data_IF_136229507229
#
_entry.id   IF_136229507229
#
_cell.length_a   1.000
_cell.length_b   1.000
_cell.length_c   1.000
_cell.angle_alpha   90.00
_cell.angle_beta   90.00
_cell.angle_gamma   90.00
#
_symmetry.space_group_name_H-M   'P 1'
#
loop_
_entity.id
_entity.type
_entity.pdbx_description
1 polymer ?
#
# COMPACT_ATOMS: atom_id res chain seq x y z
N UNK A 1 -81.78 16.49 -20.02
CA UNK A 1 -80.99 16.66 -21.16
C UNK A 1 -79.66 17.65 -20.26
N UNK A 2 -79.22 17.60 -20.48
CA UNK A 2 -77.65 16.57 -21.02
C UNK A 2 -76.52 16.28 -19.56
N UNK A 3 -75.99 15.33 -19.49
CA UNK A 3 -75.03 14.91 -19.12
C UNK A 3 -73.39 15.03 -20.16
N UNK A 4 -72.16 15.80 -19.06
CA UNK A 4 -71.31 15.28 -19.82
C UNK A 4 -70.32 16.21 -18.14
N UNK A 5 -69.52 15.01 -17.66
CA UNK A 5 -68.13 14.32 -17.41
C UNK A 5 -67.18 15.15 -17.72
N UNK A 6 -66.04 15.11 -17.61
CA UNK A 6 -65.14 14.50 -16.10
C UNK A 6 -64.29 15.25 -15.62
N UNK A 7 -63.92 14.52 -14.35
CA UNK A 7 -62.05 15.05 -13.80
C UNK A 7 -61.15 14.38 -14.75
N UNK A 8 -60.50 15.77 -14.96
CA UNK A 8 -58.96 15.17 -15.11
C UNK A 8 -57.97 16.24 -14.12
N UNK A 9 -58.25 15.82 -13.02
CA UNK A 9 -56.89 15.68 -11.56
C UNK A 9 -55.92 15.03 -12.66
N UNK A 10 -54.93 15.74 -13.89
CA UNK A 10 -53.74 15.11 -13.74
C UNK A 10 -52.78 14.37 -12.69
N UNK A 11 -52.45 13.51 -12.22
CA UNK A 11 -51.91 13.41 -11.11
C UNK A 11 -50.32 13.66 -11.74
N UNK A 12 -49.60 14.88 -11.61
CA UNK A 12 -48.08 15.04 -12.14
C UNK A 12 -47.83 13.77 -10.95
N UNK A 13 -46.52 13.19 -11.25
CA UNK A 13 -46.02 11.69 -10.99
C UNK A 13 -45.20 12.52 -9.84
N UNK A 14 -45.13 11.61 -8.79
CA UNK A 14 -44.06 12.24 -8.11
C UNK A 14 -42.42 12.16 -8.30
N UNK A 15 -42.45 13.38 -8.98
CA UNK A 15 -40.88 13.71 -9.50
C UNK A 15 -39.81 13.74 -8.33
N UNK A 16 -39.05 12.22 -7.96
CA UNK A 16 -37.85 12.42 -6.91
C UNK A 16 -37.30 13.79 -5.88
N UNK A 17 -37.68 13.68 -4.82
CA UNK A 17 -37.16 14.90 -4.46
C UNK A 17 -35.83 14.91 -4.31
N UNK A 18 -35.42 16.04 -5.31
CA UNK A 18 -34.09 16.61 -5.48
C UNK A 18 -33.76 16.60 -3.53
N UNK A 19 -32.28 15.77 -3.56
CA UNK A 19 -31.59 15.86 -1.96
C UNK A 19 -31.43 17.31 -2.24
N UNK A 20 -31.59 17.98 -1.38
CA UNK A 20 -31.16 19.30 -1.05
C UNK A 20 -29.67 19.19 -1.08
N UNK A 21 -29.00 19.90 -1.43
CA UNK A 21 -27.60 20.25 -1.75
C UNK A 21 -27.31 21.30 -0.60
N UNK A 22 -27.04 20.96 0.42
CA UNK A 22 -26.32 21.64 2.05
C UNK A 22 -25.56 21.00 2.73
N UNK A 23 -24.94 21.63 3.72
CA UNK A 23 -23.85 21.12 4.37
C UNK A 23 -23.91 19.59 4.91
N UNK A 24 -24.54 18.63 4.47
CA UNK A 24 -24.68 17.66 4.86
C UNK A 24 -23.95 16.78 3.92
N UNK A 25 -24.38 17.60 2.63
CA UNK A 25 -23.52 16.94 1.04
C UNK A 25 -22.03 16.84 0.99
N UNK A 26 -21.62 17.25 2.14
CA UNK A 26 -20.04 17.27 2.16
C UNK A 26 -19.87 16.29 3.42
N UNK A 27 -18.60 15.70 1.88
CA UNK A 27 -18.23 14.42 2.81
C UNK A 27 -16.79 14.50 2.65
N UNK A 28 -16.67 14.07 4.00
CA UNK A 28 -14.90 14.69 4.10
C UNK A 28 -14.34 12.57 4.70
N UNK A 29 -13.35 12.66 3.60
CA UNK A 29 -12.58 11.56 4.02
C UNK A 29 -11.49 11.42 4.86
N UNK A 30 -11.44 10.83 6.16
CA UNK A 30 -10.40 10.57 6.95
C UNK A 30 -9.31 9.51 6.44
N UNK A 31 -8.01 9.73 7.35
CA UNK A 31 -6.89 8.84 7.27
C UNK A 31 -6.91 8.30 6.13
N UNK A 32 -6.63 6.87 5.77
CA UNK A 32 -6.70 5.94 4.72
C UNK A 32 -7.91 5.63 3.90
N UNK A 33 -9.00 6.68 3.92
CA UNK A 33 -10.11 6.32 3.22
C UNK A 33 -10.28 7.01 1.74
N UNK A 34 -9.66 8.30 1.79
CA UNK A 34 -8.78 8.40 0.41
C UNK A 34 -8.92 7.55 -0.66
N UNK A 35 -7.72 6.96 -0.08
CA UNK A 35 -6.72 6.31 -1.28
C UNK A 35 -8.19 5.03 -1.67
N UNK A 36 -8.66 4.42 -0.54
CA UNK A 36 -9.28 3.11 -1.40
C UNK A 36 -10.32 3.72 -1.64
N UNK A 37 -11.40 4.94 -1.43
CA UNK A 37 -12.02 5.66 -2.76
C UNK A 37 -11.76 5.92 -3.77
N UNK A 38 -10.37 6.53 -3.89
CA UNK A 38 -9.68 6.63 -5.35
C UNK A 38 -8.24 6.17 -5.61
N UNK A 39 -8.17 4.71 -5.34
CA UNK A 39 -6.89 4.30 -5.82
C UNK A 39 -6.16 4.88 -6.89
N UNK A 40 -6.79 4.97 -7.65
CA UNK A 40 -6.05 5.27 -9.28
C UNK A 40 -5.22 6.86 -9.61
N UNK A 41 -5.47 7.42 -8.10
CA UNK A 41 -5.20 8.69 -7.93
C UNK A 41 -3.74 8.72 -7.28
N UNK A 42 -3.29 7.24 -6.43
CA UNK A 42 -2.35 6.99 -5.87
C UNK A 42 -1.23 5.99 -6.28
N UNK A 43 -1.79 4.95 -7.15
CA UNK A 43 -1.23 3.68 -8.23
C UNK A 43 -1.46 3.80 -9.40
N UNK A 44 -2.11 5.06 -10.26
CA UNK A 44 -2.60 5.38 -11.45
C UNK A 44 -3.65 4.26 -11.57
N UNK A 45 -3.72 3.06 -11.41
CA UNK A 45 -4.63 2.06 -11.96
C UNK A 45 -4.87 1.37 -11.06
N UNK A 46 -6.20 0.30 -10.23
CA UNK A 46 -6.79 -0.95 -10.28
C UNK A 46 -6.42 -2.52 -10.93
N UNK A 47 -5.59 -2.24 -12.15
CA UNK A 47 -5.37 -3.26 -12.85
C UNK A 47 -3.57 -3.73 -12.50
N UNK A 48 -3.16 -5.08 -13.69
CA UNK A 48 -2.03 -5.18 -13.05
C UNK A 48 -1.47 -4.15 -13.43
N UNK A 49 -1.15 -2.97 -13.60
CA UNK A 49 0.22 -1.91 -13.57
C UNK A 49 0.19 -1.47 -12.44
N UNK A 50 -0.92 -0.75 -11.64
CA UNK A 50 -1.30 -0.68 -10.33
C UNK A 50 -0.94 -1.44 -9.26
N UNK A 51 -1.42 -3.06 -9.63
CA UNK A 51 -1.20 -3.99 -8.36
C UNK A 51 0.83 -4.12 -8.55
N UNK A 52 1.57 -4.19 -9.16
CA UNK A 52 2.68 -4.18 -9.39
C UNK A 52 3.52 -2.61 -8.77
N UNK A 53 2.96 -1.42 -8.93
CA UNK A 53 3.03 -0.36 -8.19
C UNK A 53 3.04 -0.92 -6.49
N UNK A 54 2.24 -1.19 -5.89
CA UNK A 54 2.80 -1.76 -4.51
C UNK A 54 3.77 -2.54 -4.74
N UNK A 55 4.24 -3.18 -5.19
CA UNK A 55 5.76 -3.50 -4.93
C UNK A 55 6.80 -2.68 -4.98
N UNK A 56 6.84 -1.91 -6.27
CA UNK A 56 7.50 -0.93 -6.61
C UNK A 56 7.75 0.41 -5.43
N UNK A 57 6.52 0.80 -4.99
CA UNK A 57 6.68 1.80 -3.29
C UNK A 57 7.20 0.84 -2.56
N UNK A 58 6.98 -0.43 -2.27
CA UNK A 58 7.74 -0.70 -1.09
C UNK A 58 9.38 -0.92 -1.53
N UNK A 59 9.64 -1.60 -2.71
CA UNK A 59 11.13 -1.73 -2.74
C UNK A 59 12.09 0.12 -3.09
N UNK A 60 11.60 0.76 -3.57
CA UNK A 60 12.03 2.51 -3.73
C UNK A 60 12.21 2.69 -2.23
N UNK A 61 11.28 2.24 -1.29
CA UNK A 61 11.68 2.64 0.32
C UNK A 61 13.00 1.73 0.68
N UNK A 62 12.97 0.61 0.42
CA UNK A 62 14.29 -0.49 0.43
C UNK A 62 15.43 0.40 -0.30
N UNK A 63 14.89 0.89 -1.56
CA UNK A 63 16.12 1.58 -2.32
C UNK A 63 17.16 2.49 -1.82
N UNK A 64 16.22 3.22 -1.09
CA UNK A 64 16.10 4.62 -0.38
C UNK A 64 17.58 4.70 0.51
N UNK A 65 17.35 3.13 1.09
CA UNK A 65 18.19 3.35 2.17
C UNK A 65 19.49 2.87 1.62
N UNK A 66 19.96 2.02 0.47
CA UNK A 66 20.39 1.54 -0.50
C UNK A 66 21.25 3.17 -0.72
N UNK A 67 20.54 3.85 -1.65
CA UNK A 67 20.95 4.89 -2.13
C UNK A 67 21.50 5.90 -0.91
N UNK A 68 21.60 5.97 -0.01
CA UNK A 68 22.18 6.68 1.88
C UNK A 68 23.11 6.08 1.88
N UNK A 69 23.68 4.45 1.57
CA UNK A 69 24.75 3.61 1.88
C UNK A 69 24.03 2.97 3.52
N UNK A 70 22.64 2.53 3.99
CA UNK A 70 22.34 2.08 4.79
C UNK A 70 22.56 0.34 5.03
N UNK A 71 21.79 0.01 3.15
CA UNK A 71 21.34 -0.92 3.15
C UNK A 71 22.43 -1.33 1.36
N UNK A 72 22.56 -2.75 1.53
CA UNK A 72 23.17 -3.76 0.64
C UNK A 72 22.53 -4.78 0.14
N UNK A 73 21.93 -5.04 0.97
CA UNK A 73 21.00 -6.43 0.39
C UNK A 73 19.40 -6.15 0.60
N UNK A 74 18.64 -6.25 -0.86
CA UNK A 74 17.12 -6.18 -1.02
C UNK A 74 16.90 -7.63 -1.30
N UNK A 75 15.48 -7.71 -0.71
CA UNK A 75 14.97 -9.45 -1.01
C UNK A 75 13.39 -8.68 -1.52
N UNK A 76 12.77 -9.25 -2.43
CA UNK A 76 11.76 -9.33 -3.23
C UNK A 76 11.01 -10.21 -3.30
N UNK A 77 9.88 -11.09 -2.30
CA UNK A 77 9.67 -12.17 -2.76
C UNK A 77 8.22 -12.40 -2.69
N UNK A 78 7.55 -13.03 -4.14
CA UNK A 78 6.18 -13.96 -4.02
C UNK A 78 5.99 -14.79 -3.39
N UNK A 79 5.28 -14.59 -2.21
CA UNK A 79 4.79 -15.87 -1.79
C UNK A 79 3.47 -16.84 -2.11
N UNK A 80 3.21 -17.82 -1.22
CA UNK A 80 1.77 -18.49 -1.34
C UNK A 80 0.85 -17.30 -0.83
N UNK A 81 -0.34 -17.90 -0.82
CA UNK A 81 -1.57 -17.01 -0.81
C UNK A 81 -1.81 -15.34 -1.00
N UNK A 82 -0.91 -15.20 -2.03
CA UNK A 82 -0.73 -14.16 -2.79
C UNK A 82 -0.27 -12.86 -2.18
N UNK A 83 0.76 -13.34 -0.91
CA UNK A 83 1.50 -12.37 -0.16
C UNK A 83 2.37 -11.91 -1.27
N UNK A 84 2.90 -10.70 -0.80
CA UNK A 84 4.84 -10.34 -1.22
C UNK A 84 5.48 -9.72 0.03
N UNK A 85 6.48 -10.40 -0.25
CA UNK A 85 7.40 -9.68 1.19
C UNK A 85 8.52 -8.65 0.29
N UNK A 86 8.72 -7.84 0.77
CA UNK A 86 9.90 -6.78 0.56
C UNK A 86 10.86 -6.73 1.99
N UNK A 87 12.00 -6.79 2.00
CA UNK A 87 13.02 -6.72 3.16
C UNK A 87 14.47 -5.76 2.64
N UNK A 88 14.91 -5.46 3.69
CA UNK A 88 15.86 -4.90 3.53
C UNK A 88 16.76 -4.95 4.72
N UNK A 89 18.65 -4.91 4.64
CA UNK A 89 18.96 -4.25 5.60
C UNK A 89 19.51 -3.20 5.82
N UNK A 90 18.66 -2.30 5.97
CA UNK A 90 18.32 -0.83 5.89
C UNK A 90 18.80 -0.63 7.62
N UNK A 91 18.11 1.07 7.88
CA UNK A 91 18.55 1.28 9.37
C UNK A 91 17.04 0.72 9.92
N UNK A 92 16.28 0.29 9.56
CA UNK A 92 14.74 0.08 9.82
C UNK A 92 14.11 1.25 10.22
N UNK A 93 12.64 1.42 9.69
CA UNK A 93 11.78 2.35 10.01
C UNK A 93 11.88 2.93 11.91
N UNK A 94 11.63 4.22 11.95
CA UNK A 94 11.85 4.33 13.57
C UNK A 94 10.68 3.73 14.24
N UNK A 95 10.74 2.97 15.74
CA UNK A 95 9.74 2.39 16.09
C UNK A 95 9.59 3.52 16.96
N UNK A 96 10.05 4.67 17.74
CA UNK A 96 9.99 5.76 18.47
C UNK A 96 8.62 6.42 18.39
N UNK A 97 8.51 6.77 19.75
CA UNK A 97 6.74 7.44 19.84
C UNK A 97 7.35 8.80 18.73
N UNK A 98 5.83 9.34 17.83
CA UNK A 98 6.50 10.36 17.02
C UNK A 98 5.51 11.48 18.05
N UNK A 99 6.48 13.14 18.17
CA UNK A 99 5.94 13.44 18.80
C UNK A 99 4.60 14.09 18.83
N UNK A 100 3.77 14.55 16.88
CA UNK A 100 2.56 15.18 16.94
C UNK A 100 1.66 13.99 16.85
N UNK A 101 1.86 12.40 16.11
CA UNK A 101 0.56 11.40 16.18
C UNK A 101 0.42 10.71 17.44
N UNK A 102 1.81 11.18 18.60
CA UNK A 102 1.69 9.57 19.85
C UNK A 102 1.72 8.52 19.30
N UNK A 103 1.83 8.05 18.62
CA UNK A 103 1.90 6.57 17.84
C UNK A 103 3.67 6.26 17.84
N UNK A 104 4.18 5.05 17.63
CA UNK A 104 4.56 5.04 16.61
C UNK A 104 5.38 6.07 15.42
N UNK A 105 6.47 5.96 15.01
CA UNK A 105 6.99 6.61 13.77
C UNK A 105 6.51 5.39 12.81
N UNK A 106 6.94 4.33 12.68
CA UNK A 106 5.97 3.01 12.26
C UNK A 106 4.49 3.34 12.18
N UNK A 107 3.56 3.25 13.03
CA UNK A 107 2.34 3.04 12.88
C UNK A 107 1.96 4.72 12.37
N UNK A 108 2.67 6.03 12.63
CA UNK A 108 2.42 7.15 11.84
C UNK A 108 3.06 6.95 10.41
N UNK A 109 4.07 6.21 9.93
CA UNK A 109 4.31 6.45 8.46
C UNK A 109 2.98 5.55 7.27
N UNK A 110 2.69 4.04 8.45
CA UNK A 110 1.54 3.14 7.69
C UNK A 110 0.45 3.84 7.80
N UNK A 111 -0.07 4.87 8.82
CA UNK A 111 -1.45 5.27 8.36
C UNK A 111 -1.47 6.40 8.09
N UNK A 112 -0.62 7.19 7.83
CA UNK A 112 -0.90 8.77 7.71
C UNK A 112 -0.26 8.76 6.38
N UNK A 113 -1.26 9.49 5.30
CA UNK A 113 -0.82 10.39 4.19
C UNK A 113 0.22 11.38 4.78
N UNK A 114 1.12 11.57 3.73
CA UNK A 114 2.14 12.78 3.81
C UNK A 114 2.85 12.79 4.88
N UNK A 115 3.45 11.48 5.87
CA UNK A 115 4.18 11.66 6.37
C UNK A 115 5.29 10.56 6.29
N UNK A 116 6.56 11.65 6.72
CA UNK A 116 8.34 10.33 6.30
C UNK A 116 8.94 11.64 6.26
N UNK A 117 10.09 10.89 6.80
CA UNK A 117 11.80 11.11 6.86
C UNK A 117 11.56 12.27 5.38
N UNK A 118 11.53 11.94 4.28
CA UNK A 118 12.07 12.08 3.08
C UNK A 118 11.81 13.75 2.63
N UNK A 119 11.15 14.78 3.51
CA UNK A 119 10.76 15.96 3.41
C UNK A 119 11.99 17.18 3.14
N UNK A 120 12.65 16.92 3.90
CA UNK A 120 14.12 17.56 4.37
C UNK A 120 14.99 16.58 3.35
N UNK A 121 16.43 17.31 2.95
CA UNK A 121 17.23 16.58 3.17
C UNK A 121 18.44 16.13 3.88
N UNK A 122 18.19 16.46 5.65
CA UNK A 122 18.60 15.75 6.98
C UNK A 122 18.85 14.33 7.12
N UNK A 123 17.74 13.19 6.77
CA UNK A 123 17.69 12.34 6.36
C UNK A 123 17.99 11.32 5.43
N UNK A 124 17.70 11.87 4.43
CA UNK A 124 18.03 11.01 2.57
C UNK A 124 18.55 12.75 2.15
N UNK A 125 19.98 12.76 1.91
CA UNK A 125 20.20 13.86 0.85
C UNK A 125 19.35 13.59 -0.54
N UNK A 126 19.76 12.54 -1.00
CA UNK A 126 18.79 11.75 -2.37
C UNK A 126 17.63 10.80 -2.34
N UNK A 127 16.82 10.67 -2.45
CA UNK A 127 15.58 10.05 -2.62
C UNK A 127 14.80 9.91 -3.70
N UNK A 128 13.81 8.51 -4.17
CA UNK A 128 13.48 8.60 -5.08
C UNK A 128 11.67 8.59 -4.82
N UNK A 129 11.65 8.66 -2.98
CA UNK A 129 10.50 9.18 -2.82
C UNK A 129 10.75 10.26 -2.19
N UNK A 130 9.23 10.92 -1.99
CA UNK A 130 9.29 12.34 -1.84
C UNK A 130 8.09 12.65 -1.50
N UNK A 131 7.02 12.35 -2.21
CA UNK A 131 5.30 12.62 -1.31
C UNK A 131 4.89 11.99 0.26
N UNK A 132 5.69 10.85 0.74
CA UNK A 132 5.25 10.52 2.10
C UNK A 132 3.88 9.74 2.16
N UNK A 133 4.03 8.80 0.82
CA UNK A 133 1.89 8.31 0.57
C UNK A 133 2.64 6.81 0.42
N UNK A 134 3.82 6.51 0.00
CA UNK A 134 3.85 5.02 -0.47
C UNK A 134 3.75 3.96 0.31
N UNK A 135 4.28 3.72 1.29
CA UNK A 135 3.87 2.77 2.49
C UNK A 135 2.81 2.98 3.22
N UNK A 136 2.06 3.55 3.42
CA UNK A 136 0.38 3.93 3.47
C UNK A 136 -0.64 3.75 2.52
N UNK A 137 -0.29 4.29 1.37
CA UNK A 137 -1.38 3.50 0.54
C UNK A 137 -1.17 1.92 0.13
N UNK A 138 0.36 1.03 0.04
CA UNK A 138 0.11 0.34 -0.08
C UNK A 138 -0.35 -0.72 1.24
N UNK A 139 -0.31 -0.02 2.20
CA UNK A 139 -1.03 -0.29 3.71
C UNK A 139 -3.12 -0.15 3.42
N UNK A 140 -3.20 0.36 2.74
CA UNK A 140 -4.35 1.01 2.24
C UNK A 140 -5.26 0.21 1.25
N UNK A 141 -4.53 -0.59 0.80
CA UNK A 141 -4.83 -0.91 -0.96
C UNK A 141 -4.36 -2.75 -0.22
N UNK A 142 -3.88 -2.78 0.63
CA UNK A 142 -3.95 -4.41 1.18
C UNK A 142 -4.99 -4.75 2.12
N UNK A 143 -5.64 -6.06 2.02
CA UNK A 143 -6.22 -6.65 3.52
C UNK A 143 -5.90 -6.82 4.41
N UNK A 144 -4.48 -7.39 4.34
CA UNK A 144 -3.40 -7.62 5.68
C UNK A 144 -1.80 -6.63 4.63
N UNK A 145 -1.39 -6.27 6.06
CA UNK A 145 -0.05 -5.80 5.70
C UNK A 145 -0.13 -6.36 7.11
N UNK A 146 1.66 -6.90 7.42
CA UNK A 146 2.62 -6.67 8.85
C UNK A 146 3.81 -5.64 8.06
N UNK A 147 4.87 -5.36 9.43
CA UNK A 147 6.26 -4.79 9.21
C UNK A 147 6.55 -5.30 10.38
N UNK A 148 7.71 -5.77 10.06
CA UNK A 148 8.84 -6.18 11.20
C UNK A 148 9.92 -5.30 10.97
N UNK A 149 10.62 -4.59 12.18
CA UNK A 149 11.67 -3.70 12.07
C UNK A 149 12.72 -4.28 13.05
N UNK A 150 13.63 -4.69 12.42
CA UNK A 150 15.35 -4.90 13.47
C UNK A 150 15.76 -3.57 13.67
N UNK A 151 15.56 -3.28 14.67
CA UNK A 151 16.38 -1.76 15.06
C UNK A 151 16.60 -1.95 16.61
N UNK A 152 17.79 -1.01 17.10
CA UNK A 152 18.55 -0.82 18.26
C UNK A 152 18.53 -2.19 18.98
N UNK A 153 18.97 -3.72 18.74
CA UNK A 153 18.67 -4.98 19.33
C UNK A 153 17.32 -5.38 19.47
N UNK A 154 16.36 -5.05 18.95
CA UNK A 154 15.26 -5.45 18.99
C UNK A 154 14.13 -5.36 17.60
N UNK A 155 13.42 -6.68 17.92
CA UNK A 155 12.64 -6.96 16.65
C UNK A 155 11.45 -6.48 16.94
N UNK A 156 10.93 -5.75 16.18
CA UNK A 156 9.49 -4.73 16.55
C UNK A 156 8.70 -4.91 15.37
N UNK A 157 7.69 -5.07 15.76
CA UNK A 157 6.53 -5.70 14.62
C UNK A 157 5.01 -4.62 14.84
N UNK A 158 4.37 -4.51 13.64
CA UNK A 158 3.07 -4.21 13.73
C UNK A 158 2.27 -4.85 12.70
N UNK A 159 0.98 -5.04 12.85
CA UNK A 159 0.12 -5.87 11.89
C UNK A 159 -0.89 -5.03 11.66
N UNK A 160 -1.71 -4.25 10.56
CA UNK A 160 -2.68 -4.11 9.89
C UNK A 160 -3.80 -4.66 8.82
N UNK A 161 -4.90 -4.60 9.13
CA UNK A 161 -6.15 -4.62 8.35
C UNK A 161 -6.85 -3.80 7.66
N UNK A 162 -6.39 -3.65 6.58
CA UNK A 162 -7.41 -2.61 5.40
C UNK A 162 -6.88 -1.40 5.93
N UNK A 163 -5.68 -0.69 6.06
CA UNK A 163 -4.75 -0.06 6.89
C UNK A 163 -4.73 0.85 7.84
N UNK A 164 -5.84 -0.15 9.11
CA UNK A 164 -6.09 -0.11 9.98
C UNK A 164 -5.43 -1.26 11.07
N UNK A 165 -4.63 -0.47 12.22
CA UNK A 165 -3.31 -1.25 12.98
C UNK A 165 -4.51 -1.78 14.14
N UNK A 166 -3.59 -3.15 13.62
CA UNK A 166 -4.17 -4.28 14.72
C UNK A 166 -4.14 -4.17 16.10
N UNK A 167 -3.12 -3.65 16.44
CA UNK A 167 -2.13 -3.37 17.89
C UNK A 167 -1.19 -2.20 17.49
N UNK A 168 -0.89 -1.67 18.45
CA UNK A 168 0.35 -0.96 19.14
C UNK A 168 1.47 -1.90 18.50
N UNK A 169 2.87 -1.07 17.58
CA UNK A 169 4.22 -1.49 17.92
C UNK A 169 4.17 -2.27 19.15
N UNK A 170 4.84 -3.07 19.20
CA UNK A 170 5.37 -4.32 20.03
C UNK A 170 6.52 -4.60 19.83
N UNK A 171 7.13 -4.93 20.76
CA UNK A 171 9.01 -5.36 20.69
C UNK A 171 8.85 -7.07 21.40
N UNK A 172 8.93 -7.98 19.59
CA UNK A 172 8.52 -9.00 19.80
C UNK A 172 9.76 -10.11 19.82
N UNK A 173 10.78 -9.69 20.30
CA UNK A 173 12.09 -10.27 20.41
C UNK A 173 13.47 -9.56 20.35
N UNK A 174 14.26 -10.39 20.52
CA UNK A 174 16.15 -9.06 20.41
C UNK A 174 15.99 -9.68 19.20
N UNK A 175 17.16 -8.80 18.75
CA UNK A 175 17.43 -9.18 17.21
C UNK A 175 19.01 -8.47 17.32
N UNK A 176 20.01 -9.43 16.75
CA UNK A 176 21.24 -8.97 15.98
C UNK A 176 21.24 -7.99 14.70
N UNK A 177 20.10 -8.27 13.76
CA UNK A 177 19.91 -7.71 12.85
C UNK A 177 19.45 -6.51 12.41
N UNK A 178 19.44 -5.79 11.28
CA UNK A 178 19.41 -4.25 11.51
C UNK A 178 18.07 -4.33 10.18
N UNK A 179 17.13 -3.54 9.83
CA UNK A 179 16.13 -3.09 8.47
C UNK A 179 14.90 -3.78 8.78
N UNK A 180 14.05 -3.30 7.73
CA UNK A 180 12.63 -3.44 7.78
C UNK A 180 12.28 -4.83 6.55
N UNK A 181 11.05 -5.30 7.16
CA UNK A 181 10.54 -6.26 6.20
C UNK A 181 9.16 -5.84 6.31
N UNK A 182 8.42 -5.76 5.23
CA UNK A 182 7.10 -5.49 4.82
C UNK A 182 6.60 -6.59 3.95
N UNK A 183 5.46 -6.98 4.79
CA UNK A 183 4.77 -8.10 4.32
C UNK A 183 3.50 -7.81 3.77
N UNK A 184 2.69 -8.25 2.69
CA UNK A 184 1.33 -7.44 2.43
C UNK A 184 0.67 -8.81 1.49
N UNK A 185 -0.56 -8.51 1.69
CA UNK A 185 -1.34 -8.98 0.49
C UNK A 185 -2.45 -7.88 -0.08
N UNK A 186 -2.47 -8.21 -1.06
CA UNK A 186 -3.45 -7.23 -1.93
C UNK A 186 -5.08 -7.33 -1.51
N UNK A 187 -6.05 -5.82 -1.69
CA UNK A 187 -7.18 -5.97 -1.50
C UNK A 187 -7.58 -6.71 -2.79
N UNK A 188 -8.30 -7.67 -2.96
CA UNK A 188 -9.26 -7.78 -4.14
C UNK A 188 -10.06 -7.17 -4.26
N UNK A 189 -11.16 -6.94 -3.25
CA UNK A 189 -12.26 -5.70 -3.58
C UNK A 189 -11.57 -4.75 -4.08
N UNK A 190 -10.39 -4.18 -4.26
CA UNK A 190 -10.20 -3.19 -4.58
C UNK A 190 -9.69 -3.25 -6.39
N UNK A 191 -8.75 -4.22 -6.29
CA UNK A 191 -8.51 -4.67 -7.88
C UNK A 191 -9.43 -5.52 -8.55
N UNK A 192 -10.66 -5.87 -8.22
CA UNK A 192 -11.95 -6.21 -8.43
C UNK A 192 -12.75 -5.48 -9.44
N UNK A 193 -12.86 -4.49 -8.53
CA UNK A 193 -14.13 -3.06 -8.66
C UNK A 193 -13.19 -2.72 -10.60
N UNK A 194 -12.07 -3.05 -11.12
CA UNK A 194 -11.14 -2.12 -11.98
C UNK A 194 -12.06 -2.75 -13.36
N UNK A 195 -13.01 -3.95 -13.37
CA UNK A 195 -13.28 -4.32 -14.33
C UNK A 195 -12.39 -5.59 -14.56
N UNK A 196 -12.49 -6.84 -13.93
CA UNK A 196 -12.06 -7.98 -13.75
C UNK A 196 -12.95 -8.46 -14.42
N UNK A 197 -12.54 -9.83 -15.24
CA UNK A 197 -13.31 -10.85 -16.15
C UNK A 197 -14.10 -11.03 -15.48
N UNK A 198 -15.89 -11.36 -16.22
CA UNK A 198 -16.89 -11.02 -15.84
C UNK A 198 -17.41 -12.42 -15.06
N UNK A 199 -16.13 -13.59 -15.01
CA UNK A 199 -15.96 -14.84 -14.67
C UNK A 199 -15.17 -15.01 -13.16
N UNK A 200 -14.60 -13.36 -12.78
CA UNK A 200 -13.83 -13.67 -11.66
C UNK A 200 -14.70 -13.59 -10.54
N UNK A 201 -14.42 -14.48 -9.55
CA UNK A 201 -15.26 -13.96 -8.40
C UNK A 201 -14.44 -13.05 -7.47
N UNK A 202 -15.64 -12.62 -5.89
CA UNK A 202 -15.34 -11.50 -5.59
C UNK A 202 -13.81 -11.50 -4.70
N UNK A 203 -13.19 -12.51 -5.17
CA UNK A 203 -11.45 -12.77 -4.69
C UNK A 203 -11.02 -12.81 -5.49
N UNK A 204 -10.81 -12.46 -6.57
CA UNK A 204 -9.93 -12.36 -8.02
C UNK A 204 -8.93 -11.14 -8.01
N UNK A 205 -7.84 -10.64 -8.24
CA UNK A 205 -7.11 -9.96 -8.50
C UNK A 205 -5.93 -10.00 -9.80
N UNK A 206 -5.72 -9.41 -10.32
CA UNK A 206 -4.44 -9.61 -11.23
C UNK A 206 -3.27 -9.97 -10.56
N UNK A 207 -2.67 -10.96 -12.09
CA UNK A 207 -1.48 -11.73 -11.39
C UNK A 207 -0.60 -10.80 -11.41
N UNK A 208 1.03 -11.14 -10.56
CA UNK A 208 2.02 -11.20 -10.69
C UNK A 208 3.01 -11.18 -11.79
N UNK A 209 3.41 -10.68 -12.76
CA UNK A 209 4.09 -11.07 -13.53
C UNK A 209 5.82 -10.71 -13.15
N UNK A 210 6.44 -12.17 -13.17
CA UNK A 210 7.86 -11.96 -12.90
C UNK A 210 8.46 -11.05 -13.05
N UNK A 211 8.22 -11.30 -14.53
CA UNK A 211 9.02 -10.93 -16.01
C UNK A 211 9.52 -9.10 -15.94
N UNK A 212 8.08 -8.71 -15.43
CA UNK A 212 8.05 -7.58 -14.98
C UNK A 212 8.03 -6.73 -13.97
N UNK A 213 8.19 -7.58 -12.85
CA UNK A 213 9.40 -7.17 -11.38
C UNK A 213 10.83 -7.20 -11.74
N UNK A 214 10.88 -8.46 -12.15
CA UNK A 214 12.93 -8.85 -12.38
C UNK A 214 13.29 -7.55 -13.12
N UNK A 215 13.07 -7.24 -14.62
CA UNK A 215 13.00 -6.23 -14.99
C UNK A 215 12.64 -4.98 -14.45
N UNK A 216 12.00 -4.50 -13.99
CA UNK A 216 12.09 -3.19 -13.22
C UNK A 216 13.30 -3.22 -11.93
N UNK A 217 12.79 -4.31 -11.20
CA UNK A 217 14.08 -4.33 -10.29
C UNK A 217 15.45 -4.14 -10.89
N UNK A 218 15.72 -5.00 -11.53
CA UNK A 218 17.25 -4.47 -12.14
C UNK A 218 17.30 -3.39 -12.75
N UNK A 219 16.41 -2.75 -13.11
CA UNK A 219 16.88 -1.48 -13.94
C UNK A 219 17.12 -0.38 -12.54
N UNK A 220 16.47 -0.56 -11.83
CA UNK A 220 16.62 0.40 -10.36
C UNK A 220 17.95 -0.15 -9.76
N UNK A 221 18.09 -1.63 -9.56
CA UNK A 221 19.25 -1.86 -8.74
C UNK A 221 20.50 -1.08 -9.72
N UNK A 222 20.53 -1.37 -11.12
CA UNK A 222 21.91 -0.98 -11.70
C UNK A 222 22.13 0.77 -11.42
N UNK A 223 21.23 1.34 -10.94
CA UNK A 223 21.38 2.82 -10.60
C UNK A 223 22.07 3.40 -8.80
N UNK A 224 22.24 1.92 -8.26
CA UNK A 224 22.64 2.15 -6.99
C UNK A 224 24.22 1.01 -6.48
N UNK A 225 24.98 1.77 -6.79
CA UNK A 225 26.38 1.00 -6.62
C UNK A 225 26.35 -0.03 -5.32
N UNK A 226 26.36 -1.72 -6.00
CA UNK A 226 26.95 -2.22 -4.26
C UNK A 226 25.28 -2.51 -3.56
N UNK A 227 23.93 -2.53 -4.38
CA UNK A 227 23.10 -3.43 -3.83
C UNK A 227 23.12 -4.69 -4.66
N UNK A 228 23.11 -5.51 -3.61
CA UNK A 228 22.23 -7.35 -4.20
C UNK A 228 20.68 -7.25 -4.09
N UNK A 229 20.16 -7.16 -5.21
CA UNK A 229 18.64 -7.80 -5.35
C UNK A 229 18.09 -8.95 -5.19
N UNK A 230 17.72 -9.93 -4.57
CA UNK A 230 17.05 -11.01 -4.31
C UNK A 230 15.74 -11.26 -4.89
N UNK A 231 15.54 -11.59 -5.80
CA UNK A 231 13.59 -11.92 -6.51
C UNK A 231 13.74 -13.16 -5.98
N UNK A 232 12.39 -13.98 -4.99
CA UNK A 232 12.11 -15.07 -5.35
C UNK A 232 11.04 -15.09 -5.78
N UNK A 233 10.52 -16.41 -6.06
CA UNK A 233 9.30 -16.54 -7.19
C UNK A 233 8.58 -17.76 -5.80
N UNK A 234 8.16 -17.56 -4.66
CA UNK A 234 7.86 -19.16 -4.14
C UNK A 234 6.00 -19.58 -3.98
N UNK A 235 5.59 -18.89 -5.10
CA UNK A 235 3.80 -19.19 -5.41
C UNK A 235 3.58 -20.59 -5.69
N UNK A 236 5.01 -21.35 -6.60
CA UNK A 236 4.77 -22.71 -6.60
C UNK A 236 5.40 -23.46 -6.00
N UNK A 237 5.32 -25.03 -6.09
CA UNK A 237 6.52 -26.34 -5.51
C UNK A 237 7.79 -26.09 -5.89
N UNK A 238 8.17 -25.12 -7.01
CA UNK A 238 9.39 -25.18 -7.22
C UNK A 238 9.32 -23.54 -7.27
N UNK A 239 11.06 -23.16 -5.95
CA UNK A 239 10.88 -21.94 -5.68
C UNK A 239 11.77 -21.71 -7.09
N UNK A 240 11.83 -20.19 -7.29
CA UNK A 240 12.77 -19.44 -8.71
C UNK A 240 13.44 -18.66 -7.59
N UNK A 241 14.77 -18.45 -7.70
CA UNK A 241 15.77 -17.74 -7.60
C UNK A 241 16.37 -16.72 -7.90
N UNK A 242 16.02 -15.12 -8.23
CA UNK A 242 17.32 -14.38 -9.07
C UNK A 242 17.55 -13.49 -8.53
N UNK A 243 19.12 -13.38 -9.08
CA UNK A 243 19.86 -12.49 -8.19
C UNK A 243 19.91 -11.16 -9.83
N UNK A 244 19.95 -10.06 -9.14
CA UNK A 244 20.20 -8.61 -9.57
C UNK A 244 21.83 -8.18 -8.67
#
# INVERSE_FOLDING_TARGET
MAKTTGKDDKKRGAGGAAKAYDASSITVLEGLEPVRKRPGMYIGTTGPDGLHHLVWETFDNARDEAMANRCDEIEVALLPDGYVRVADNGNGIPVGIHPKTKVSALETIMTTLHAGGKFDHNAYKVSGGLHGVGASVVNALSEHSKVVVHQDGGMHMQEYKIGKPLAKVKKVGASREHGTIVLFKPDAAIFSAAGGPASGGKDWIPEWNWEKIVTHLRQQAYLIKGVRVRVIDARSSHTRIYFI
#
